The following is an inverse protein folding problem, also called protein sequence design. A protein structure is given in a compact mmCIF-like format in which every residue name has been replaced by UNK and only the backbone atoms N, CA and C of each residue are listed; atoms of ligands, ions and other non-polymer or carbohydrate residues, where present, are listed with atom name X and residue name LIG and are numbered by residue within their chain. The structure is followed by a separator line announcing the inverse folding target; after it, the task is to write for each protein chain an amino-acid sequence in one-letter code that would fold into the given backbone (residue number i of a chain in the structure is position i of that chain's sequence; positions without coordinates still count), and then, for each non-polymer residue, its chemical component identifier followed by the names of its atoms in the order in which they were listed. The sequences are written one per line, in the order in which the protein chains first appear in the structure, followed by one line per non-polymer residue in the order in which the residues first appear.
data_IF_109861108821
#
_entry.id   IF_109861108821
#
_cell.length_a   1.000
_cell.length_b   1.000
_cell.length_c   1.000
_cell.angle_alpha   90.00
_cell.angle_beta   90.00
_cell.angle_gamma   90.00
#
_symmetry.space_group_name_H-M   'P 1'
#
loop_
_entity.id
_entity.type
_entity.pdbx_description
1 polymer ?
#
# COMPACT_ATOMS: atom_id res chain seq x y z
N UNK A 1 30.88 -59.05 32.80
CA UNK A 1 30.11 -58.38 32.06
C UNK A 1 31.06 -58.34 30.95
N UNK A 2 30.68 -58.72 29.70
CA UNK A 2 31.66 -58.90 28.58
C UNK A 2 32.30 -57.91 28.13
N UNK A 3 33.17 -57.65 27.15
CA UNK A 3 33.36 -55.86 27.17
C UNK A 3 32.27 -55.63 25.70
N UNK A 4 32.39 -56.69 24.70
CA UNK A 4 31.34 -56.32 23.69
C UNK A 4 29.65 -56.38 24.39
N UNK A 5 29.45 -56.62 25.00
CA UNK A 5 28.33 -56.04 25.32
C UNK A 5 28.14 -54.01 25.73
N UNK A 6 29.50 -53.52 26.75
CA UNK A 6 29.74 -52.78 26.77
C UNK A 6 29.63 -51.55 25.29
N UNK A 7 30.19 -52.11 24.72
CA UNK A 7 30.46 -51.25 23.28
C UNK A 7 29.23 -51.05 22.40
N UNK A 8 28.49 -52.26 22.64
CA UNK A 8 27.18 -52.35 22.02
C UNK A 8 26.60 -50.99 22.81
N UNK A 9 26.15 -50.93 23.76
CA UNK A 9 25.25 -49.66 24.77
C UNK A 9 26.23 -48.44 24.12
N UNK A 10 27.39 -48.22 24.40
CA UNK A 10 27.77 -47.14 23.76
C UNK A 10 27.71 -46.58 22.66
N UNK A 11 27.55 -47.15 21.61
CA UNK A 11 27.31 -47.00 20.34
C UNK A 11 25.70 -46.80 19.62
N UNK A 12 24.80 -47.21 20.82
CA UNK A 12 23.54 -47.06 20.83
C UNK A 12 23.11 -45.33 21.57
N UNK A 13 23.97 -45.56 22.14
CA UNK A 13 23.84 -44.02 23.02
C UNK A 13 24.08 -42.72 22.28
N UNK A 14 25.13 -43.19 21.72
CA UNK A 14 25.97 -41.81 20.33
C UNK A 14 25.16 -41.70 19.19
N UNK A 15 24.32 -42.77 18.34
CA UNK A 15 23.10 -42.75 17.79
C UNK A 15 21.88 -42.23 18.11
N UNK A 16 21.65 -42.16 19.41
CA UNK A 16 20.65 -41.30 19.88
C UNK A 16 20.58 -39.39 20.42
N UNK A 17 22.00 -39.59 20.51
CA UNK A 17 22.22 -38.45 20.72
C UNK A 17 22.45 -37.83 19.04
N UNK A 18 22.57 -38.27 17.96
CA UNK A 18 22.92 -37.39 16.86
C UNK A 18 21.63 -36.79 16.65
N UNK A 19 20.30 -37.75 16.84
CA UNK A 19 19.08 -37.31 16.67
C UNK A 19 18.44 -36.44 17.21
N UNK A 20 18.57 -35.75 18.28
CA UNK A 20 18.57 -34.65 19.32
C UNK A 20 18.81 -33.25 18.28
N UNK A 21 20.01 -33.12 17.42
CA UNK A 21 20.59 -31.96 17.75
C UNK A 21 20.03 -31.65 16.08
N UNK A 22 19.31 -32.27 15.02
CA UNK A 22 18.91 -31.73 13.95
C UNK A 22 17.66 -31.32 14.21
N UNK A 23 16.75 -31.04 14.97
CA UNK A 23 15.19 -30.31 14.86
C UNK A 23 15.25 -29.18 14.75
N UNK A 24 15.93 -27.97 14.93
CA UNK A 24 15.68 -26.50 15.17
C UNK A 24 15.88 -25.72 14.55
N UNK A 25 16.31 -26.27 13.35
CA UNK A 25 16.56 -25.38 11.89
C UNK A 25 15.99 -25.62 10.94
N UNK A 26 14.46 -25.87 11.06
CA UNK A 26 12.94 -26.28 10.12
C UNK A 26 12.22 -24.69 10.62
N UNK A 27 12.14 -24.67 11.96
CA UNK A 27 11.27 -23.50 12.21
C UNK A 27 11.36 -22.25 12.63
N UNK A 28 12.01 -21.76 12.05
CA UNK A 28 12.82 -20.27 11.87
C UNK A 28 12.82 -19.54 10.41
N UNK A 29 11.96 -20.57 9.65
CA UNK A 29 11.84 -20.00 8.06
C UNK A 29 10.22 -19.47 7.95
N UNK A 30 9.54 -19.76 9.01
CA UNK A 30 8.10 -19.23 8.79
C UNK A 30 7.83 -17.90 9.20
N UNK A 31 8.62 -17.30 10.18
CA UNK A 31 8.08 -15.99 10.97
C UNK A 31 8.62 -14.34 9.92
N UNK A 32 8.23 -14.78 8.69
CA UNK A 32 8.26 -13.59 8.12
C UNK A 32 7.41 -13.21 6.60
N UNK A 33 5.92 -14.19 6.82
CA UNK A 33 4.78 -13.58 5.95
C UNK A 33 4.67 -11.85 5.91
N UNK A 34 5.08 -10.96 5.87
CA UNK A 34 5.12 -9.52 5.64
C UNK A 34 3.87 -9.21 4.93
N UNK A 35 2.46 -9.27 6.03
CA UNK A 35 1.24 -9.34 5.30
C UNK A 35 1.00 -8.55 4.41
N UNK A 36 0.90 -9.40 3.27
CA UNK A 36 0.84 -8.08 1.76
C UNK A 36 -0.14 -7.16 1.67
N UNK A 37 0.80 -5.79 1.90
CA UNK A 37 -0.17 -4.57 2.00
C UNK A 37 -1.43 -4.67 0.97
N UNK A 38 -2.64 -4.14 1.31
CA UNK A 38 -3.56 -4.43 0.42
C UNK A 38 -3.41 -2.57 -0.44
N UNK A 39 -3.16 -2.62 -1.97
CA UNK A 39 -2.89 -1.18 -2.89
C UNK A 39 -3.91 -1.07 -3.70
N UNK A 40 -4.51 0.49 -3.07
CA UNK A 40 -5.71 0.43 -4.09
C UNK A 40 -5.67 1.94 -4.99
N UNK A 41 -6.01 2.00 -5.60
CA UNK A 41 -6.06 3.50 -6.83
C UNK A 41 -7.74 3.66 -6.54
N UNK A 42 -8.14 5.23 -6.03
CA UNK A 42 -9.41 5.82 -6.49
C UNK A 42 -9.01 6.41 -7.53
N UNK A 43 -9.70 6.69 -8.94
CA UNK A 43 -9.83 7.38 -10.10
C UNK A 43 -10.98 8.56 -10.18
N UNK A 44 -10.25 9.85 -9.81
CA UNK A 44 -11.55 11.14 -10.24
C UNK A 44 -10.88 11.50 -11.14
N UNK A 45 -12.45 11.84 -12.07
CA UNK A 45 -12.19 12.45 -13.28
C UNK A 45 -13.43 14.04 -13.77
N UNK A 46 -14.13 13.84 -12.59
CA UNK A 46 -15.25 14.94 -12.91
C UNK A 46 -15.23 15.90 -11.74
N UNK A 47 -15.22 16.64 -12.26
CA UNK A 47 -15.90 18.38 -11.58
C UNK A 47 -17.20 18.61 -10.91
N UNK A 48 -17.16 17.61 -9.57
CA UNK A 48 -18.34 17.21 -9.08
C UNK A 48 -17.85 16.99 -7.80
N UNK A 49 -18.40 18.09 -6.63
CA UNK A 49 -17.67 17.90 -5.38
C UNK A 49 -18.19 16.58 -4.66
N UNK A 50 -19.81 16.23 -4.37
CA UNK A 50 -20.05 15.12 -4.04
C UNK A 50 -19.55 13.84 -4.29
N UNK A 51 -18.41 13.73 -5.77
CA UNK A 51 -17.43 12.42 -6.20
C UNK A 51 -16.57 12.78 -5.24
N UNK A 52 -15.54 14.06 -5.46
CA UNK A 52 -15.01 14.35 -4.38
C UNK A 52 -14.76 13.56 -3.04
N UNK A 53 -15.86 14.37 -2.27
CA UNK A 53 -16.37 13.55 -1.08
C UNK A 53 -16.53 12.11 -0.92
N UNK A 54 -16.90 11.46 -1.69
CA UNK A 54 -17.08 10.36 -2.29
C UNK A 54 -15.38 9.93 -2.26
N UNK A 55 -14.66 9.85 -3.12
CA UNK A 55 -13.50 9.41 -3.26
C UNK A 55 -12.88 9.28 -1.52
N UNK A 56 -12.97 10.25 -1.03
CA UNK A 56 -12.12 10.70 0.67
C UNK A 56 -12.98 9.50 1.45
N UNK A 57 -14.77 9.96 1.67
CA UNK A 57 -15.07 9.04 2.12
C UNK A 57 -14.97 7.31 1.93
N UNK A 58 -14.32 6.50 0.58
CA UNK A 58 -14.39 5.72 0.27
C UNK A 58 -12.75 5.51 1.05
N UNK A 59 -11.64 6.42 0.73
CA UNK A 59 -10.20 6.05 1.12
C UNK A 59 -10.42 5.96 2.77
N UNK A 60 -11.19 6.43 3.11
CA UNK A 60 -11.19 7.00 4.62
C UNK A 60 -11.75 5.34 5.81
N UNK A 61 -12.81 4.86 5.02
CA UNK A 61 -14.03 4.00 5.23
C UNK A 61 -12.45 2.54 5.01
N UNK A 62 -12.10 2.38 4.27
CA UNK A 62 -11.17 1.21 3.73
C UNK A 62 -10.09 1.72 4.75
N UNK A 63 -9.62 2.74 5.32
CA UNK A 63 -8.26 2.37 6.19
C UNK A 63 -8.99 2.19 7.86
N UNK A 64 -9.82 2.51 8.03
CA UNK A 64 -10.88 2.44 9.00
C UNK A 64 -11.46 0.70 9.10
N UNK A 65 -11.37 -0.03 8.34
CA UNK A 65 -11.88 -1.64 7.80
C UNK A 65 -10.58 -2.39 8.08
N UNK A 66 -10.01 -2.05 7.02
CA UNK A 66 -8.81 -3.10 6.75
C UNK A 66 -7.63 -2.54 7.81
N UNK A 67 -7.31 -1.09 8.09
CA UNK A 67 -6.44 -1.11 8.98
C UNK A 67 -5.58 0.06 8.19
N UNK A 68 -5.26 1.07 8.57
CA UNK A 68 -4.11 1.91 7.83
C UNK A 68 -2.80 1.61 7.91
N UNK A 69 -2.08 0.52 8.59
CA UNK A 69 -0.77 0.02 8.13
C UNK A 69 -0.55 -1.17 7.33
N UNK A 70 -2.15 -1.23 6.87
CA UNK A 70 -2.09 -2.62 6.16
C UNK A 70 -2.91 -2.15 4.91
N UNK A 71 -2.73 -1.22 4.07
CA UNK A 71 -3.32 -0.56 3.17
C UNK A 71 -2.54 0.68 2.33
N UNK A 72 -2.15 0.57 1.50
CA UNK A 72 -1.54 1.91 0.54
C UNK A 72 -3.07 2.11 -0.43
N UNK A 73 -2.94 3.53 -0.30
CA UNK A 73 -4.00 4.39 -1.16
C UNK A 73 -3.46 5.69 -2.04
N UNK A 74 -3.75 5.61 -3.03
CA UNK A 74 -3.73 6.46 -4.02
C UNK A 74 -4.77 7.15 -4.77
N UNK A 75 -5.26 8.53 -4.53
CA UNK A 75 -6.23 9.40 -5.05
C UNK A 75 -5.92 9.85 -6.49
N UNK A 76 -5.66 9.59 -7.38
CA UNK A 76 -5.51 9.87 -8.76
C UNK A 76 -6.68 10.66 -9.56
N UNK A 77 -6.31 12.08 -10.10
CA UNK A 77 -7.04 13.20 -10.14
C UNK A 77 -6.64 13.76 -11.93
N UNK A 78 -7.30 13.40 -12.29
CA UNK A 78 -7.25 14.02 -14.17
C UNK A 78 -8.43 14.56 -14.50
N UNK A 79 -8.14 15.57 -15.83
CA UNK A 79 -9.00 15.88 -15.96
C UNK A 79 -9.46 16.76 -15.68
N UNK A 80 -11.31 17.31 -15.39
CA UNK A 80 -12.08 18.14 -15.20
C UNK A 80 -12.12 18.25 -13.37
N UNK A 81 -11.53 16.71 -13.08
CA UNK A 81 -11.66 16.62 -12.10
C UNK A 81 -10.37 17.36 -10.98
N UNK A 82 -9.28 17.86 -12.01
CA UNK A 82 -8.40 18.73 -11.24
C UNK A 82 -8.69 19.42 -10.38
N UNK A 83 -9.61 20.29 -10.13
CA UNK A 83 -10.43 21.25 -9.55
C UNK A 83 -10.24 20.83 -7.98
N UNK A 84 -10.57 19.09 -7.93
CA UNK A 84 -10.32 19.33 -6.65
C UNK A 84 -9.15 19.86 -5.65
N UNK A 85 -8.26 18.81 -6.63
CA UNK A 85 -6.75 19.29 -5.94
C UNK A 85 -5.79 20.69 -6.25
N UNK A 86 -6.74 21.65 -6.57
CA UNK A 86 -6.45 22.98 -5.81
C UNK A 86 -7.02 23.14 -4.83
N UNK A 87 -5.94 24.37 -4.33
CA UNK A 87 -5.24 25.16 -3.36
C UNK A 87 -6.74 26.00 -2.30
N UNK A 88 -7.84 26.40 -3.74
CA UNK A 88 -9.00 26.58 -2.93
C UNK A 88 -10.26 25.24 -2.95
N UNK A 89 -10.32 24.92 -3.06
CA UNK A 89 -10.74 23.11 -3.13
C UNK A 89 -12.05 23.39 -2.18
N UNK A 90 -13.08 22.90 -1.93
CA UNK A 90 -13.85 22.98 -1.37
C UNK A 90 -13.83 21.79 -0.26
N UNK A 91 -12.85 21.05 -0.68
CA UNK A 91 -13.01 19.66 -0.02
C UNK A 91 -11.26 19.75 0.59
N UNK A 92 -10.75 21.40 0.92
CA UNK A 92 -9.29 21.30 1.53
C UNK A 92 -9.18 20.47 3.10
N UNK A 93 -9.79 20.98 3.67
CA UNK A 93 -10.05 20.32 4.97
C UNK A 93 -10.05 18.95 5.03
N UNK A 94 -10.42 18.13 4.28
CA UNK A 94 -10.50 16.53 3.72
C UNK A 94 -9.50 15.99 3.11
N UNK A 95 -9.08 17.08 2.56
CA UNK A 95 -7.99 16.47 1.61
C UNK A 95 -6.25 16.31 2.23
N UNK A 96 -6.81 17.42 3.69
CA UNK A 96 -5.44 17.70 4.76
C UNK A 96 -5.72 16.41 5.64
N UNK A 97 -7.14 16.20 5.90
CA UNK A 97 -7.15 14.87 6.51
C UNK A 97 -6.08 13.79 5.97
N UNK A 98 -7.05 13.47 4.81
CA UNK A 98 -6.34 12.67 3.92
C UNK A 98 -4.69 11.68 4.03
N UNK A 99 -4.06 13.00 3.59
CA UNK A 99 -2.68 13.67 3.70
C UNK A 99 -1.85 13.21 4.96
N UNK A 100 -2.67 13.35 6.29
CA UNK A 100 -1.95 13.62 7.82
C UNK A 100 -2.14 11.69 7.67
N UNK A 101 -3.18 11.03 7.30
CA UNK A 101 -3.52 9.59 7.02
C UNK A 101 -2.85 8.90 6.56
N UNK A 102 -1.85 9.47 5.47
CA UNK A 102 -0.92 9.02 4.61
C UNK A 102 -1.92 8.29 3.60
N UNK A 103 -2.22 8.83 3.16
CA UNK A 103 -3.07 8.68 1.41
C UNK A 103 -2.24 9.97 0.46
N UNK A 104 -1.86 9.41 -0.28
CA UNK A 104 -1.53 9.83 -1.23
C UNK A 104 -2.68 10.46 -2.41
N UNK A 105 -2.43 11.76 -2.43
CA UNK A 105 -2.88 12.65 -3.62
C UNK A 105 -2.29 13.06 -4.96
N UNK A 106 -3.06 12.78 -5.40
CA UNK A 106 -1.47 12.69 -7.29
C UNK A 106 -2.48 12.94 -8.32
N UNK A 107 -2.18 14.82 -8.48
CA UNK A 107 -2.28 15.33 -9.35
C UNK A 107 -1.80 15.17 -10.94
N UNK A 108 -2.29 14.54 -11.96
CA UNK A 108 -1.92 14.41 -13.41
C UNK A 108 -1.20 15.68 -14.06
N UNK A 109 -0.21 15.81 -14.32
CA UNK A 109 0.76 16.78 -14.66
C UNK A 109 0.66 16.93 -16.29
N UNK A 110 0.08 15.76 -16.90
CA UNK A 110 -0.47 16.84 -18.41
C UNK A 110 -2.00 17.26 -18.06
N UNK A 111 -2.77 17.18 -17.19
CA UNK A 111 -3.62 17.75 -16.99
C UNK A 111 -3.24 18.92 -16.30
N UNK A 112 -2.69 19.18 -15.51
CA UNK A 112 -2.61 20.70 -15.07
C UNK A 112 -1.95 21.63 -16.45
N UNK A 113 -0.91 20.70 -17.21
CA UNK A 113 -0.10 21.76 -18.18
C UNK A 113 -1.40 22.19 -19.44
N UNK A 114 -2.52 21.18 -19.70
CA UNK A 114 -3.71 21.83 -20.66
C UNK A 114 -4.19 22.84 -20.03
N UNK A 115 -4.36 22.85 -18.86
CA UNK A 115 -5.49 23.39 -17.96
C UNK A 115 -4.65 25.16 -17.01
N UNK A 116 -3.38 24.95 -17.84
CA UNK A 116 -2.39 26.11 -17.44
C UNK A 116 -2.54 26.16 -15.81
N UNK A 117 -2.27 25.25 -14.89
CA UNK A 117 -2.24 24.98 -13.30
C UNK A 117 -0.41 24.58 -12.64
N UNK A 118 -0.21 25.75 -12.29
CA UNK A 118 1.36 25.28 -11.95
C UNK A 118 1.29 24.84 -10.74
N UNK A 119 2.29 23.98 -9.97
CA UNK A 119 2.33 23.30 -8.68
C UNK A 119 1.84 24.39 -7.82
N UNK A 120 2.10 25.25 -7.33
CA UNK A 120 1.79 26.48 -6.48
C UNK A 120 0.45 26.43 -6.39
N UNK A 121 -0.69 26.48 -7.40
CA UNK A 121 -2.07 26.41 -7.27
C UNK A 121 -2.74 25.30 -6.53
N UNK A 122 -1.82 24.06 -6.59
CA UNK A 122 -2.21 22.91 -6.32
C UNK A 122 -2.17 23.00 -4.28
N UNK A 123 -3.11 22.21 -3.62
CA UNK A 123 -3.46 22.38 -2.08
C UNK A 123 -1.98 21.77 -1.75
N UNK A 124 -1.61 22.16 -0.48
CA UNK A 124 -0.32 21.72 0.37
C UNK A 124 -0.28 19.88 0.56
N UNK A 125 0.58 19.53 -0.18
CA UNK A 125 1.22 18.33 0.05
C UNK A 125 0.51 16.81 -1.14
N UNK A 126 -0.31 17.68 -2.23
CA UNK A 126 -0.72 16.82 -3.74
C UNK A 126 0.51 16.90 -4.16
N UNK A 127 1.20 15.39 -4.89
CA UNK A 127 1.94 15.25 -5.08
C UNK A 127 1.20 15.54 -6.99
N UNK A 128 2.41 15.70 -7.88
CA UNK A 128 2.53 16.12 -9.47
C UNK A 128 2.75 14.09 -9.99
N UNK A 129 2.41 13.78 -10.89
CA UNK A 129 2.98 12.61 -11.54
C UNK A 129 2.97 12.73 -13.51
N UNK A 130 3.33 12.57 -13.89
CA UNK A 130 3.51 12.75 -15.56
C UNK A 130 2.01 12.65 -16.06
N UNK A 131 1.38 11.80 -15.86
CA UNK A 131 0.20 11.27 -16.74
C UNK A 131 -0.59 10.48 -15.41
N UNK A 132 -1.83 10.91 -15.32
CA UNK A 132 -2.58 10.28 -14.27
C UNK A 132 -3.05 8.58 -14.99
N UNK A 133 -3.13 8.45 -16.06
CA UNK A 133 -3.72 7.11 -16.88
C UNK A 133 -2.32 6.63 -16.42
N UNK A 134 -1.00 6.90 -17.19
CA UNK A 134 0.06 6.12 -16.96
C UNK A 134 0.62 5.43 -15.91
N UNK A 135 -0.11 6.51 -14.49
CA UNK A 135 0.17 6.36 -13.09
C UNK A 135 -0.54 4.72 -12.69
N UNK A 136 -2.19 5.15 -13.56
CA UNK A 136 -2.64 4.00 -13.11
C UNK A 136 -2.54 2.82 -13.71
N UNK A 137 -2.29 2.66 -15.01
CA UNK A 137 -1.67 1.98 -15.63
C UNK A 137 -0.21 1.22 -15.26
N UNK A 138 0.60 1.46 -14.41
CA UNK A 138 1.52 1.34 -13.76
C UNK A 138 1.41 0.51 -12.72
N UNK A 139 0.91 1.17 -11.75
CA UNK A 139 -0.05 0.89 -10.19
C UNK A 139 -0.68 -0.65 -11.42
N UNK A 140 -1.57 -1.09 -11.78
CA UNK A 140 -2.20 -1.85 -11.84
C UNK A 140 -1.59 -3.00 -12.54
N UNK A 141 -0.14 -3.00 -13.34
CA UNK A 141 0.62 -3.72 -13.74
C UNK A 141 1.42 -4.45 -12.25
N UNK A 142 1.42 -3.90 -11.45
CA UNK A 142 1.90 -4.12 -9.96
C UNK A 142 1.13 -4.26 -8.97
N UNK A 143 -0.19 -4.97 -9.85
CA UNK A 143 -1.35 -5.40 -9.14
C UNK A 143 -2.03 -4.70 -7.61
N UNK A 144 -2.24 -3.36 -8.26
CA UNK A 144 -3.16 -2.52 -7.26
C UNK A 144 -4.55 -2.81 -7.62
N UNK A 145 -5.52 -2.35 -6.71
CA UNK A 145 -6.80 -2.45 -7.10
C UNK A 145 -7.09 -1.13 -7.60
N UNK A 146 -8.06 -1.15 -8.98
CA UNK A 146 -8.30 0.37 -9.54
C UNK A 146 -9.95 0.38 -8.97
N UNK A 147 -10.24 1.35 -8.76
CA UNK A 147 -12.02 1.47 -8.23
C UNK A 147 -11.72 3.53 -9.13
N UNK A 148 -12.48 3.44 -10.08
CA UNK A 148 -13.20 4.51 -10.53
C UNK A 148 -14.97 5.31 -9.58
N UNK A 149 -14.20 6.46 -9.15
CA UNK A 149 -15.62 7.47 -8.93
C UNK A 149 -16.09 8.08 -10.02
#
# INVERSE_FOLDING_TARGET
MNLTMQRFAIRLLAALAAILVAMPVVQMAQASETAKKHRVIFHVTDDVEWKWNQALNNAANLQNVVGKDKVQIEIVVNGPGLNMMKFDSAVGNRMEAAIKNGIDLLACGATMKAAKVEKKDLFPGVKVVPGGVVQIMERQEQGWTYIKI
#
